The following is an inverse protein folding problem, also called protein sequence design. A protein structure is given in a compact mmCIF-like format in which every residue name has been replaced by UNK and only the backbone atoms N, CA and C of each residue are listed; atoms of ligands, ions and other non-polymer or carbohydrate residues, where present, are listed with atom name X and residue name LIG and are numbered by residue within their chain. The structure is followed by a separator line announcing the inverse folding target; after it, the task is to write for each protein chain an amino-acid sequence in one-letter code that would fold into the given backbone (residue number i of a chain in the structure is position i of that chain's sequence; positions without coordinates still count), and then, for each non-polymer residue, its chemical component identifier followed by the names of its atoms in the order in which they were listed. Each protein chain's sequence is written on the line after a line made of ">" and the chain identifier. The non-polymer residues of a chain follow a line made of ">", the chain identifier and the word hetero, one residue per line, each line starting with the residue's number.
data_IF_010578872787
#
_entry.id   IF_010578872787
#
_cell.length_a   1.000
_cell.length_b   1.000
_cell.length_c   1.000
_cell.angle_alpha   90.00
_cell.angle_beta   90.00
_cell.angle_gamma   90.00
#
_symmetry.space_group_name_H-M   'P 1'
#
loop_
_entity.id
_entity.type
_entity.pdbx_description
1 polymer ?
#
# COMPACT_ATOMS: atom_id res chain seq x y z
N UNK A 1 8.71 -29.45 14.05
CA UNK A 1 9.18 -28.73 12.66
C UNK A 1 8.58 -27.41 13.08
N UNK A 2 9.59 -26.41 12.83
CA UNK A 2 8.77 -24.96 13.19
C UNK A 2 7.47 -24.77 11.98
N UNK A 3 6.66 -23.81 12.34
CA UNK A 3 5.25 -24.54 11.05
C UNK A 3 6.02 -23.38 10.42
N UNK A 4 5.66 -23.36 9.05
CA UNK A 4 5.87 -22.35 7.78
C UNK A 4 5.40 -21.01 8.22
N UNK A 5 6.35 -20.21 8.31
CA UNK A 5 5.51 -18.67 8.07
C UNK A 5 6.44 -18.21 6.91
N UNK A 6 6.46 -17.96 5.49
CA UNK A 6 7.01 -17.45 4.84
C UNK A 6 6.95 -15.97 4.74
N UNK A 7 5.86 -15.15 5.74
CA UNK A 7 5.58 -14.24 5.28
C UNK A 7 6.43 -13.28 6.59
N UNK A 8 7.15 -13.99 7.85
CA UNK A 8 7.38 -13.15 8.79
C UNK A 8 8.85 -12.16 8.27
N UNK A 9 8.30 -11.43 9.21
CA UNK A 9 10.04 -9.99 8.92
C UNK A 9 9.30 -9.40 7.76
N UNK A 10 9.07 -10.02 6.57
CA UNK A 10 8.53 -8.87 5.72
C UNK A 10 7.70 -7.83 5.77
N UNK A 11 8.05 -6.84 4.65
CA UNK A 11 7.31 -5.57 5.03
C UNK A 11 6.19 -5.27 3.80
N UNK A 12 5.29 -4.29 4.34
CA UNK A 12 4.32 -4.30 3.33
C UNK A 12 3.88 -2.56 3.32
N UNK A 13 3.69 -2.08 2.64
CA UNK A 13 3.30 -0.60 2.71
C UNK A 13 1.48 -0.45 2.31
N UNK A 14 0.80 0.07 3.23
CA UNK A 14 -0.64 0.25 2.77
C UNK A 14 -0.68 1.23 2.03
N UNK A 15 -0.64 1.03 0.64
CA UNK A 15 -1.35 2.03 -0.22
C UNK A 15 -2.73 2.08 -0.33
N UNK A 16 -3.24 3.70 -0.22
CA UNK A 16 -4.68 3.90 -0.61
C UNK A 16 -4.70 5.41 -0.39
N UNK A 17 -5.88 5.59 -0.94
CA UNK A 17 -6.52 7.53 -1.28
C UNK A 17 -6.08 7.66 0.15
N UNK A 18 -5.92 8.97 0.37
CA UNK A 18 -5.64 9.86 1.79
C UNK A 18 -6.33 11.30 1.65
N UNK A 19 -6.30 11.71 0.28
CA UNK A 19 -6.64 13.00 0.10
C UNK A 19 -8.24 12.31 -0.54
N UNK A 20 -9.22 13.57 -0.06
CA UNK A 20 -10.43 13.55 -0.41
C UNK A 20 -11.39 12.06 0.23
N UNK A 21 -10.73 11.50 0.94
CA UNK A 21 -11.19 10.78 1.88
C UNK A 21 -11.36 10.67 3.23
N UNK A 22 -12.68 10.43 3.97
CA UNK A 22 -13.17 11.43 5.23
C UNK A 22 -12.44 11.25 6.20
N UNK A 23 -12.26 9.83 6.40
CA UNK A 23 -11.11 8.92 7.37
C UNK A 23 -9.79 9.28 7.14
N UNK A 24 -9.47 9.50 6.17
CA UNK A 24 -8.17 9.77 5.76
C UNK A 24 -6.91 7.97 5.13
N UNK A 25 -8.25 7.24 4.99
CA UNK A 25 -8.29 5.87 5.10
C UNK A 25 -7.98 5.04 6.00
N UNK A 26 -7.48 5.84 7.17
CA UNK A 26 -7.14 5.53 8.43
C UNK A 26 -8.14 4.15 9.23
N UNK A 27 -9.60 4.13 8.62
CA UNK A 27 -10.49 2.49 9.11
C UNK A 27 -9.61 1.35 8.40
N UNK A 28 -9.91 1.13 7.50
CA UNK A 28 -9.18 -0.13 6.54
C UNK A 28 -8.16 -0.34 7.06
N UNK A 29 -7.00 0.48 7.39
CA UNK A 29 -5.24 0.19 7.87
C UNK A 29 -5.82 -0.23 9.37
N UNK A 30 -6.26 0.32 10.02
CA UNK A 30 -6.45 -0.18 11.41
C UNK A 30 -7.49 -1.75 11.06
N UNK A 31 -8.23 -2.05 10.31
CA UNK A 31 -9.02 -3.26 10.64
C UNK A 31 -7.78 -4.33 9.71
N UNK A 32 -6.85 -4.20 8.61
CA UNK A 32 -6.11 -5.34 8.59
C UNK A 32 -4.57 -5.41 8.63
N UNK A 33 -4.59 -4.00 9.90
CA UNK A 33 -2.98 -4.49 10.14
C UNK A 33 -2.67 -5.42 11.14
N UNK A 34 -4.02 -5.65 12.44
CA UNK A 34 -3.97 -6.71 13.45
C UNK A 34 -3.83 -8.19 12.29
N UNK A 35 -4.01 -8.60 10.75
CA UNK A 35 -4.51 -9.56 10.80
C UNK A 35 -3.28 -9.79 9.78
N UNK A 36 -2.33 -8.88 9.48
CA UNK A 36 -0.92 -8.64 9.08
C UNK A 36 0.26 -9.09 10.19
N UNK A 37 -0.41 -8.44 11.38
CA UNK A 37 0.72 -8.72 12.17
C UNK A 37 0.71 -10.26 13.31
N UNK A 38 -0.41 -11.12 12.92
CA UNK A 38 -0.74 -12.32 13.40
C UNK A 38 0.55 -13.24 12.14
N UNK A 39 0.62 -12.57 11.11
CA UNK A 39 1.55 -13.42 9.80
C UNK A 39 2.88 -12.78 10.27
N UNK A 40 3.21 -11.68 11.26
CA UNK A 40 4.33 -11.18 11.58
C UNK A 40 5.12 -10.50 10.08
N UNK A 41 4.09 -9.80 9.57
CA UNK A 41 4.31 -9.08 8.62
C UNK A 41 4.84 -7.88 10.00
N UNK A 42 5.45 -6.66 8.94
CA UNK A 42 5.68 -5.28 9.50
C UNK A 42 4.38 -4.83 8.50
N UNK A 43 3.91 -3.87 9.40
CA UNK A 43 3.41 -2.77 8.46
C UNK A 43 3.99 -1.88 8.45
N UNK A 44 4.26 -1.07 7.08
CA UNK A 44 4.20 0.42 6.99
C UNK A 44 2.35 1.45 6.80
N UNK A 45 2.81 2.45 7.36
CA UNK A 45 1.26 3.11 7.57
C UNK A 45 1.44 4.53 6.77
N UNK A 46 0.87 4.89 5.81
CA UNK A 46 0.84 6.35 5.47
C UNK A 46 0.84 7.31 6.45
N UNK A 47 -0.51 7.14 7.36
CA UNK A 47 -0.96 7.68 8.38
C UNK A 47 0.13 7.90 9.76
N UNK A 48 0.99 6.72 9.41
CA UNK A 48 1.74 6.62 11.03
C UNK A 48 3.08 6.36 10.10
N UNK A 49 3.73 6.88 9.00
CA UNK A 49 4.78 6.80 8.32
C UNK A 49 6.60 6.67 9.24
N UNK A 50 7.26 5.93 9.31
CA UNK A 50 8.63 5.64 10.13
C UNK A 50 9.31 6.29 9.60
N UNK A 51 9.28 7.57 9.19
CA UNK A 51 10.21 8.42 8.39
C UNK A 51 10.01 9.87 9.12
N UNK A 52 11.31 10.09 9.99
CA UNK A 52 11.64 11.43 10.91
C UNK A 52 11.84 12.34 9.88
N UNK A 53 10.83 13.39 10.34
CA UNK A 53 10.76 14.53 10.20
C UNK A 53 9.52 15.04 8.98
N UNK A 54 8.38 14.22 8.49
CA UNK A 54 7.64 14.46 7.58
C UNK A 54 6.17 14.06 8.68
N UNK A 55 5.03 14.98 8.53
CA UNK A 55 3.94 14.74 8.84
C UNK A 55 3.23 15.37 8.02
N UNK A 56 2.45 14.32 7.91
CA UNK A 56 1.27 14.63 7.02
C UNK A 56 -0.25 14.06 7.86
N UNK A 57 -0.86 15.52 7.96
CA UNK A 57 -2.03 15.18 8.57
C UNK A 57 -2.87 16.00 8.13
N UNK A 58 -4.05 16.13 9.11
CA UNK A 58 -4.93 17.19 9.15
C UNK A 58 -4.59 18.96 8.69
N UNK A 59 -3.49 19.13 9.69
CA UNK A 59 -3.38 20.62 8.90
C UNK A 59 -2.60 20.52 8.58
N UNK A 60 -1.63 19.67 8.04
CA UNK A 60 -0.88 19.56 6.47
C UNK A 60 -1.98 19.70 4.93
N UNK A 61 -2.81 19.18 5.07
CA UNK A 61 -3.87 18.70 4.14
C UNK A 61 -4.70 20.19 4.20
N UNK A 62 -4.93 21.05 5.39
CA UNK A 62 -5.41 22.32 5.22
C UNK A 62 -4.39 23.66 4.49
N UNK A 63 -3.34 23.60 4.83
CA UNK A 63 -2.03 24.38 4.37
C UNK A 63 -2.25 24.19 2.95
N UNK A 64 -1.94 22.87 2.29
CA UNK A 64 -2.02 22.61 0.55
C UNK A 64 -3.05 23.04 0.36
N UNK A 65 -4.23 22.75 0.88
CA UNK A 65 -5.57 23.80 -0.24
C UNK A 65 -5.46 25.64 0.30
N UNK A 66 -5.12 25.96 1.23
CA UNK A 66 -4.95 27.47 1.60
C UNK A 66 -4.12 27.88 0.41
N UNK A 67 -2.26 26.90 0.38
CA UNK A 67 -1.80 27.71 -0.67
C UNK A 67 -2.05 27.43 -2.33
N UNK A 68 -3.53 26.13 -2.47
CA UNK A 68 -3.66 26.60 -3.69
C UNK A 68 -4.58 27.23 -3.95
N UNK A 69 -5.70 27.24 -3.09
CA UNK A 69 -6.60 28.57 -3.02
C UNK A 69 -6.14 29.96 -3.51
N UNK A 70 -5.00 30.21 -2.72
CA UNK A 70 -4.41 31.20 -2.41
C UNK A 70 -3.64 31.98 -3.97
N UNK A 71 -2.75 31.01 -4.75
CA UNK A 71 -1.70 30.18 -5.97
C UNK A 71 -0.52 30.53 -5.44
N UNK A 72 -0.41 29.95 -3.92
CA UNK A 72 0.99 30.01 -3.12
C UNK A 72 1.99 28.94 -3.56
N UNK A 73 2.06 28.47 -5.07
CA UNK A 73 2.08 26.79 -5.16
C UNK A 73 3.72 26.57 -4.89
N UNK A 74 4.73 27.60 -4.78
CA UNK A 74 5.89 27.56 -4.52
C UNK A 74 5.94 27.21 -3.04
N UNK A 75 5.16 27.07 -2.29
CA UNK A 75 5.47 27.19 -0.47
C UNK A 75 4.72 25.29 -0.73
N UNK A 76 3.65 25.15 -1.42
CA UNK A 76 3.93 23.97 -1.81
C UNK A 76 4.51 22.56 -1.71
N UNK A 77 5.17 23.52 -3.12
CA UNK A 77 6.25 22.54 -3.47
C UNK A 77 7.26 22.10 -2.58
N UNK A 78 8.10 23.49 -2.46
CA UNK A 78 9.18 23.54 -0.98
C UNK A 78 8.28 23.01 0.70
N UNK A 79 7.57 22.49 1.04
CA UNK A 79 7.36 22.77 2.57
C UNK A 79 6.92 21.20 2.36
N UNK A 80 5.74 20.37 1.14
CA UNK A 80 5.14 19.55 1.52
C UNK A 80 5.63 18.27 0.14
N UNK A 81 6.67 19.04 -0.47
CA UNK A 81 6.87 18.09 -1.69
C UNK A 81 7.52 16.78 -1.47
N UNK A 82 8.03 17.21 0.11
CA UNK A 82 8.99 15.97 0.48
C UNK A 82 7.81 14.48 1.28
N UNK A 83 6.31 14.72 1.05
CA UNK A 83 5.71 13.60 1.52
C UNK A 83 5.95 12.62 0.23
N UNK A 84 5.64 12.97 -0.75
CA UNK A 84 5.93 12.55 -2.19
C UNK A 84 7.13 11.28 -2.12
N UNK A 85 7.88 11.93 -1.80
CA UNK A 85 9.58 11.23 -1.27
C UNK A 85 9.35 10.45 -0.27
N UNK A 86 8.81 10.60 0.87
CA UNK A 86 8.31 9.34 2.10
C UNK A 86 7.51 8.26 1.63
N UNK A 87 6.76 8.44 0.90
CA UNK A 87 5.60 7.49 0.18
C UNK A 87 6.68 6.27 -0.72
N UNK A 88 7.51 7.26 -1.24
CA UNK A 88 7.78 6.52 -2.48
C UNK A 88 9.19 5.43 -1.75
N UNK A 89 9.74 6.42 -0.56
CA UNK A 89 10.69 5.37 0.02
C UNK A 89 10.23 4.51 0.70
N UNK A 90 8.97 4.28 1.52
CA UNK A 90 8.07 3.46 2.11
C UNK A 90 7.54 2.20 0.85
N UNK A 91 7.49 2.99 -0.27
CA UNK A 91 7.41 1.45 -0.94
C UNK A 91 8.53 0.79 -1.40
N UNK A 92 9.72 1.59 -1.44
CA UNK A 92 10.83 1.04 -1.84
C UNK A 92 11.67 0.19 -1.21
N UNK A 93 11.16 0.55 0.49
CA UNK A 93 11.49 -0.36 1.55
C UNK A 93 10.83 -1.83 1.79
N UNK A 94 9.54 -1.74 1.15
CA UNK A 94 8.70 -2.75 1.36
C UNK A 94 8.95 -4.18 0.46
N UNK A 95 8.53 -5.08 1.17
CA UNK A 95 8.88 -6.37 0.11
C UNK A 95 7.53 -6.63 -0.62
N UNK A 96 6.23 -6.29 0.00
CA UNK A 96 5.71 -6.33 -1.08
C UNK A 96 4.20 -5.70 -0.66
N UNK A 97 3.37 -5.02 -1.53
CA UNK A 97 2.08 -3.67 -1.89
C UNK A 97 0.85 -4.52 -1.54
N UNK A 98 0.16 -3.45 -0.21
CA UNK A 98 -1.22 -4.03 -0.22
C UNK A 98 -1.72 -3.02 -0.76
N UNK A 99 -2.71 -2.73 -1.69
CA UNK A 99 -3.30 -1.41 -2.38
C UNK A 99 -4.96 -1.60 -2.00
N UNK A 100 -5.45 -0.08 -1.58
CA UNK A 100 -6.62 -0.40 -1.42
C UNK A 100 -7.45 0.83 -2.66
N UNK A 101 -8.18 0.54 -3.35
CA UNK A 101 -8.89 1.15 -4.91
C UNK A 101 -10.34 1.33 -4.14
N UNK A 102 -10.24 2.46 -4.07
CA UNK A 102 -12.13 3.17 -3.93
C UNK A 102 -12.35 3.92 -5.26
N UNK A 103 -12.43 3.24 -6.14
CA UNK A 103 -12.76 4.24 -7.34
C UNK A 103 -13.84 5.45 -7.59
N UNK A 104 -14.96 5.57 -6.69
CA UNK A 104 -15.31 7.00 -6.28
C UNK A 104 -14.19 8.25 -5.87
N UNK A 105 -13.12 7.53 -5.14
CA UNK A 105 -11.82 8.41 -5.13
C UNK A 105 -11.05 9.06 -5.99
N UNK A 106 -10.41 10.17 -6.27
CA UNK A 106 -9.59 9.90 -7.51
C UNK A 106 -8.01 10.29 -6.83
N UNK A 107 -7.64 8.86 -6.71
CA UNK A 107 -6.40 7.85 -5.85
C UNK A 107 -4.80 8.57 -6.93
N UNK A 108 -4.48 9.83 -7.24
CA UNK A 108 -3.05 10.40 -7.92
C UNK A 108 -1.98 9.31 -7.14
N UNK A 109 -1.70 9.87 -6.47
CA UNK A 109 -0.71 9.11 -5.57
C UNK A 109 -0.52 7.38 -5.21
N UNK A 110 -1.48 7.12 -4.96
CA UNK A 110 -1.94 5.27 -5.13
C UNK A 110 -1.61 4.61 -6.20
N UNK A 111 -1.89 5.52 -7.14
CA UNK A 111 -1.58 5.07 -8.58
C UNK A 111 -0.01 5.14 -9.36
N UNK A 112 0.94 6.28 -8.69
CA UNK A 112 2.18 6.50 -8.81
C UNK A 112 3.18 5.26 -7.81
N UNK A 113 2.43 5.25 -6.67
CA UNK A 113 3.07 3.84 -5.98
C UNK A 113 2.98 2.46 -6.23
N UNK A 114 1.75 2.17 -6.46
CA UNK A 114 1.45 0.94 -7.33
C UNK A 114 2.37 0.86 -8.82
N UNK A 115 2.68 1.92 -9.50
CA UNK A 115 3.73 1.74 -10.73
C UNK A 115 4.96 1.55 -10.32
N UNK A 116 5.38 2.13 -8.87
CA UNK A 116 6.73 2.38 -8.40
C UNK A 116 7.18 0.88 -8.34
N UNK A 117 6.29 0.53 -7.22
CA UNK A 117 5.77 -0.98 -6.64
C UNK A 117 6.21 -2.17 -7.84
N UNK A 118 5.34 -1.89 -9.27
CA UNK A 118 5.38 -2.78 -10.12
C UNK A 118 6.67 -2.48 -11.18
N UNK A 119 7.54 -1.27 -11.29
CA UNK A 119 8.44 -1.36 -11.99
C UNK A 119 9.42 -2.12 -11.24
N UNK A 120 9.82 -2.22 -9.72
CA UNK A 120 10.47 -3.10 -8.89
C UNK A 120 9.93 -4.29 -8.72
N UNK A 121 9.25 -4.84 -9.46
CA UNK A 121 8.68 -6.13 -9.49
C UNK A 121 8.31 -7.04 -8.66
N UNK A 122 7.84 -6.04 -7.29
CA UNK A 122 7.20 -6.24 -6.12
C UNK A 122 5.75 -7.09 -6.25
N UNK A 123 5.40 -8.28 -5.72
CA UNK A 123 4.10 -8.67 -5.60
C UNK A 123 3.07 -7.21 -4.80
N UNK A 124 2.08 -7.37 -5.92
CA UNK A 124 1.12 -6.40 -5.56
C UNK A 124 -0.45 -6.82 -5.56
N UNK A 125 -1.00 -6.73 -4.68
CA UNK A 125 -2.08 -7.09 -4.24
C UNK A 125 -3.12 -6.03 -4.16
N UNK A 126 -4.18 -5.75 -4.87
CA UNK A 126 -4.98 -5.28 -5.11
C UNK A 126 -6.67 -5.21 -4.78
N UNK A 127 -7.02 -4.52 -3.46
CA UNK A 127 -8.38 -4.56 -3.43
C UNK A 127 -9.24 -3.14 -3.43
N UNK A 128 -10.04 -3.75 -4.56
CA UNK A 128 -10.92 -2.53 -5.18
C UNK A 128 -12.52 -2.72 -4.33
N UNK A 129 -12.70 -1.61 -3.82
CA UNK A 129 -14.01 -1.37 -2.66
C UNK A 129 -15.31 -2.26 -3.44
N UNK A 130 -15.42 -1.59 -4.99
CA UNK A 130 -16.14 -1.61 -5.95
C UNK A 130 -16.50 -2.84 -6.28
N UNK A 131 -15.30 -3.96 -5.98
CA UNK A 131 -15.43 -5.06 -6.82
C UNK A 131 -14.10 -5.24 -7.81
N UNK A 132 -13.73 -6.33 -8.22
CA UNK A 132 -12.77 -6.56 -9.08
C UNK A 132 -13.46 -6.10 -10.37
N UNK A 133 -14.19 -6.47 -10.65
CA UNK A 133 -14.82 -6.26 -11.96
C UNK A 133 -15.33 -4.64 -12.56
N UNK A 134 -15.28 -3.97 -11.13
CA UNK A 134 -15.19 -2.94 -11.50
C UNK A 134 -13.81 -2.11 -11.48
N UNK A 135 -12.76 -2.72 -10.80
CA UNK A 135 -11.58 -1.92 -10.98
C UNK A 135 -10.79 -1.59 -12.37
N UNK A 136 -9.93 -0.28 -12.16
CA UNK A 136 -9.83 0.27 -13.55
C UNK A 136 -8.94 -0.31 -14.21
N UNK A 137 -8.95 -0.75 -15.76
CA UNK A 137 -8.56 -1.23 -17.12
C UNK A 137 -7.16 -1.38 -16.74
N UNK A 138 -5.95 -0.24 -16.46
CA UNK A 138 -5.01 -0.26 -15.66
C UNK A 138 -4.10 -0.97 -15.08
N UNK A 139 -4.70 -1.10 -13.97
CA UNK A 139 -4.91 -2.72 -13.35
C UNK A 139 -4.41 -3.67 -13.80
N UNK A 140 -5.39 -4.11 -14.57
CA UNK A 140 -5.23 -6.03 -15.22
C UNK A 140 -3.96 -5.81 -16.44
N UNK A 141 -3.85 -4.17 -16.79
CA UNK A 141 -2.67 -4.48 -17.91
C UNK A 141 -1.64 -4.25 -16.76
N UNK A 142 -0.89 -3.98 -15.81
CA UNK A 142 0.49 -4.27 -15.20
C UNK A 142 0.52 -5.28 -14.02
N UNK A 143 -0.91 -5.59 -13.79
CA UNK A 143 -0.94 -6.80 -12.44
C UNK A 143 -1.62 -8.34 -13.13
N UNK A 144 -1.23 -9.49 -12.38
CA UNK A 144 -1.91 -10.88 -12.71
C UNK A 144 -3.11 -10.42 -12.46
N UNK A 145 -4.39 -11.02 -12.82
CA UNK A 145 -5.92 -10.76 -12.00
C UNK A 145 -5.88 -11.12 -11.06
N UNK A 146 -5.25 -12.34 -10.76
CA UNK A 146 -5.26 -13.20 -9.78
C UNK A 146 -5.18 -12.17 -8.22
N UNK A 147 -4.08 -11.33 -8.57
CA UNK A 147 -3.87 -10.30 -7.49
C UNK A 147 -4.88 -9.55 -7.19
N UNK A 148 -5.89 -9.40 -7.97
CA UNK A 148 -7.18 -8.29 -7.79
C UNK A 148 -8.28 -8.77 -7.33
N UNK A 149 -8.95 -8.27 -6.08
CA UNK A 149 -9.20 -9.13 -5.14
C UNK A 149 -10.85 -7.89 -5.07
N UNK A 150 -12.08 -8.51 -5.14
CA UNK A 150 -13.16 -8.05 -4.66
C UNK A 150 -13.53 -7.21 -3.25
N UNK A 151 -13.19 -8.04 -2.40
CA UNK A 151 -13.24 -7.51 -0.54
C UNK A 151 -11.62 -7.95 -0.14
N UNK A 152 -11.33 -7.22 1.12
CA UNK A 152 -10.54 -7.69 2.17
C UNK A 152 -10.16 -8.86 2.57
N UNK A 153 -11.23 -9.56 2.61
CA UNK A 153 -11.44 -11.06 3.35
C UNK A 153 -11.20 -11.80 2.15
N UNK A 154 -10.84 -11.77 0.67
CA UNK A 154 -10.23 -12.51 -0.07
C UNK A 154 -8.71 -12.43 -0.48
N UNK A 155 -8.37 -11.40 0.04
CA UNK A 155 -7.08 -10.92 -0.14
C UNK A 155 -6.60 -11.58 1.13
N UNK A 156 -6.81 -11.30 2.32
CA UNK A 156 -5.94 -11.80 3.63
C UNK A 156 -6.19 -13.64 3.76
N UNK A 157 -7.31 -14.26 3.03
CA UNK A 157 -7.10 -15.82 2.89
C UNK A 157 -5.97 -15.82 1.51
N UNK A 158 -5.66 -15.08 0.48
CA UNK A 158 -4.78 -15.42 -0.33
C UNK A 158 -3.54 -14.91 0.21
N UNK A 159 -3.48 -14.15 0.99
CA UNK A 159 -2.31 -13.94 1.99
C UNK A 159 -2.08 -14.98 3.22
N UNK A 160 -3.05 -15.76 3.75
CA UNK A 160 -2.93 -16.16 4.66
C UNK A 160 -2.59 -17.87 3.63
N UNK A 161 -3.05 -18.27 2.29
CA UNK A 161 -2.25 -19.67 2.08
C UNK A 161 -0.80 -18.88 1.32
N UNK A 162 -0.45 -18.01 0.90
CA UNK A 162 1.03 -17.14 0.52
C UNK A 162 2.01 -17.68 1.90
N UNK A 163 1.44 -17.08 2.95
CA UNK A 163 2.10 -17.71 4.31
C UNK A 163 2.60 -18.89 4.22
N UNK A 164 1.64 -19.86 4.14
CA UNK A 164 1.83 -21.34 4.48
C UNK A 164 2.33 -22.26 3.42
N UNK A 165 2.07 -21.74 2.44
CA UNK A 165 2.24 -22.38 0.99
C UNK A 165 3.98 -22.84 0.69
N UNK A 166 4.27 -24.68 0.35
CA UNK A 166 5.26 -25.27 0.15
C UNK A 166 5.50 -25.09 -1.73
N UNK A 167 3.98 -24.47 -2.60
CA UNK A 167 4.45 -24.45 -3.68
C UNK A 167 4.57 -23.35 -3.95
N UNK A 168 5.92 -23.10 -4.67
CA UNK A 168 6.24 -21.78 -5.33
C UNK A 168 6.38 -21.76 -6.68
N UNK A 169 5.73 -22.47 -7.42
CA UNK A 169 5.40 -22.54 -8.64
C UNK A 169 5.23 -21.69 -9.40
N UNK A 170 3.97 -20.87 -9.11
CA UNK A 170 3.52 -19.71 -9.41
C UNK A 170 3.82 -18.64 -8.75
N UNK A 171 4.71 -18.53 -7.82
CA UNK A 171 5.24 -17.08 -6.99
C UNK A 171 6.10 -16.53 -7.53
N UNK A 172 6.42 -16.36 -8.73
CA UNK A 172 7.32 -15.72 -10.03
C UNK A 172 7.84 -14.36 -9.27
N UNK A 173 6.73 -13.49 -8.40
CA UNK A 173 7.57 -12.51 -8.06
C UNK A 173 7.47 -12.22 -6.46
N UNK A 174 6.85 -13.13 -5.72
CA UNK A 174 7.60 -13.39 -4.10
C UNK A 174 8.39 -13.89 -4.07
N UNK A 175 9.92 -13.28 -3.16
CA UNK A 175 10.71 -13.16 -2.98
C UNK A 175 10.84 -13.74 -1.00
N UNK A 176 11.29 -14.63 -0.82
CA UNK A 176 11.19 -15.20 0.61
C UNK A 176 12.69 -14.68 1.27
N UNK A 177 12.99 -14.63 1.76
CA UNK A 177 14.11 -13.80 2.93
C UNK A 177 14.24 -15.35 3.64
N UNK A 178 15.51 -16.02 4.33
CA UNK A 178 15.79 -16.82 4.74
C UNK A 178 15.97 -16.07 6.46
N UNK A 179 15.84 -16.02 7.38
CA UNK A 179 16.29 -15.46 8.82
C UNK A 179 17.92 -15.65 8.26
N UNK A 180 18.40 -14.64 8.32
CA UNK A 180 20.41 -14.49 8.97
C UNK A 180 20.27 -14.55 10.11
N UNK A 181 20.77 -15.64 10.99
CA UNK A 181 21.32 -16.18 11.96
C UNK A 181 22.25 -14.39 12.15
#
# INVERSE_FOLDING_TARGET
>A
MDSINNLKGMRTYLIGAMDRVPDGGIQWRQRITPELKKMNVNVLDPCNKPVHSIKEDQESRWWIDYYKQTGQYKKIREIYGEIRNADLRCVDVSDFIIAHIDITVHACGTYEEIATANRQKKPILIWCEQGKHNAPNWLFFMINHENIFSSMQDLLTYLEYINTTTDYKNLKRWLFFKETN
#
